data_IF_859705875189
#
_entry.id   IF_859705875189
#
_cell.length_a   1.000
_cell.length_b   1.000
_cell.length_c   1.000
_cell.angle_alpha   90.00
_cell.angle_beta   90.00
_cell.angle_gamma   90.00
#
_symmetry.space_group_name_H-M   'P 1'
#
loop_
_entity.id
_entity.type
_entity.pdbx_description
1 polymer ?
#
# COMPACT_ATOMS: atom_id res chain seq x y z
N UNK A 1 32.68 -1.19 29.00
CA UNK A 1 32.89 -0.75 27.17
C UNK A 1 31.80 -2.38 26.65
N UNK A 2 31.90 -3.43 27.72
CA UNK A 2 31.40 -4.69 26.33
C UNK A 2 29.55 -4.55 26.67
N UNK A 3 29.48 -4.24 28.02
CA UNK A 3 28.03 -4.35 28.19
C UNK A 3 27.39 -3.05 27.84
N UNK A 4 28.02 -2.02 27.30
CA UNK A 4 26.93 -0.80 26.69
C UNK A 4 26.89 -1.77 25.55
N UNK A 5 27.09 -2.10 24.66
CA UNK A 5 27.57 -2.45 23.62
C UNK A 5 26.76 -3.55 23.19
N UNK A 6 26.54 -4.19 23.84
CA UNK A 6 25.75 -5.64 23.96
C UNK A 6 23.70 -4.99 24.22
N UNK A 7 23.89 -3.85 24.91
CA UNK A 7 22.75 -2.91 25.51
C UNK A 7 22.37 -2.74 23.69
N UNK A 8 22.84 -1.73 23.46
CA UNK A 8 23.06 -0.90 22.14
C UNK A 8 22.27 -1.74 21.03
N UNK A 9 23.14 -2.58 21.03
CA UNK A 9 22.80 -4.30 19.86
C UNK A 9 21.47 -4.64 20.62
N UNK A 10 21.01 -4.57 21.18
CA UNK A 10 19.53 -5.49 21.71
C UNK A 10 19.09 -4.11 21.64
N UNK A 11 18.47 -2.89 21.67
CA UNK A 11 17.82 -1.85 21.37
C UNK A 11 18.18 -1.88 19.83
N UNK A 12 18.86 -1.71 19.23
CA UNK A 12 18.88 -1.55 17.22
C UNK A 12 17.97 -2.55 17.04
N UNK A 13 18.40 -3.87 17.49
CA UNK A 13 18.00 -5.03 16.89
C UNK A 13 16.38 -4.89 16.71
N UNK A 14 15.73 -4.55 18.15
CA UNK A 14 14.48 -3.77 18.65
C UNK A 14 13.66 -3.28 17.47
N UNK A 15 14.41 -1.96 18.10
CA UNK A 15 13.82 -1.04 16.50
C UNK A 15 13.80 -1.61 15.19
N UNK A 16 15.13 -2.10 14.56
CA UNK A 16 14.92 -2.54 13.58
C UNK A 16 13.93 -3.07 13.04
N UNK A 17 13.46 -4.10 14.23
CA UNK A 17 11.97 -5.25 13.64
C UNK A 17 10.73 -4.71 13.95
N UNK A 18 10.74 -3.63 14.73
CA UNK A 18 9.63 -2.73 14.98
C UNK A 18 9.15 -2.14 13.34
N UNK A 19 10.42 -1.41 13.14
CA UNK A 19 10.29 -0.35 11.95
C UNK A 19 10.33 -1.11 10.43
N UNK A 20 10.93 -2.55 10.70
CA UNK A 20 10.48 -3.56 9.44
C UNK A 20 9.14 -4.01 9.32
N UNK A 21 8.41 -4.02 10.44
CA UNK A 21 7.01 -4.50 11.24
C UNK A 21 6.19 -3.13 10.25
N UNK A 22 6.41 -1.87 10.70
CA UNK A 22 5.65 -0.74 10.25
C UNK A 22 5.94 -0.62 8.63
N UNK A 23 6.97 -0.98 8.13
CA UNK A 23 7.20 -0.57 6.24
C UNK A 23 6.16 -1.84 6.04
N UNK A 24 6.32 -2.81 6.23
CA UNK A 24 5.20 -4.05 5.73
C UNK A 24 3.49 -3.67 5.64
N UNK A 25 3.10 -3.01 6.92
CA UNK A 25 2.10 -2.73 7.00
C UNK A 25 1.82 -1.44 6.22
N UNK A 26 2.42 -0.51 6.05
CA UNK A 26 2.75 0.85 4.66
C UNK A 26 2.43 0.16 3.56
N UNK A 27 2.97 -0.98 3.45
CA UNK A 27 3.20 -1.37 1.95
C UNK A 27 2.03 -2.42 1.23
N UNK A 28 1.47 -3.07 2.84
CA UNK A 28 0.23 -3.87 2.18
C UNK A 28 -0.81 -2.69 1.58
N UNK A 29 -0.81 -1.80 3.04
CA UNK A 29 -1.81 -0.45 2.51
C UNK A 29 -1.63 0.20 1.56
N UNK A 30 -0.36 0.39 0.73
CA UNK A 30 0.06 0.90 -0.34
C UNK A 30 -0.55 0.05 -1.64
N UNK A 31 -0.65 -0.68 -1.20
CA UNK A 31 -1.06 -2.15 -2.52
C UNK A 31 -2.58 -1.79 -2.46
N UNK A 32 -3.16 -2.31 -1.01
CA UNK A 32 -4.35 -2.28 -0.80
C UNK A 32 -4.90 -0.86 -1.92
N UNK A 33 -4.94 0.34 -1.80
CA UNK A 33 -4.96 1.56 -2.31
C UNK A 33 -4.73 1.47 -3.15
N UNK A 34 -3.47 1.09 -4.13
CA UNK A 34 -3.27 1.07 -5.92
C UNK A 34 -4.61 0.05 -6.12
N UNK A 35 -4.60 -0.90 -5.57
CA UNK A 35 -5.47 -1.94 -6.24
C UNK A 35 -6.68 -1.85 -6.21
N UNK A 36 -7.58 -0.70 -5.29
CA UNK A 36 -8.59 -0.09 -5.56
C UNK A 36 -8.77 0.67 -6.26
N UNK A 37 -8.18 2.03 -6.24
CA UNK A 37 -7.91 3.06 -7.14
C UNK A 37 -7.85 2.32 -8.53
N UNK A 38 -7.43 1.04 -9.20
CA UNK A 38 -7.20 0.59 -10.37
C UNK A 38 -8.78 0.06 -10.61
N UNK A 39 -9.10 -0.50 -10.10
CA UNK A 39 -10.63 -1.36 -9.68
C UNK A 39 -11.98 -0.34 -10.07
N UNK A 40 -11.77 1.02 -9.62
CA UNK A 40 -12.67 2.12 -9.63
C UNK A 40 -12.47 2.98 -10.97
N UNK A 41 -11.03 2.78 -11.40
CA UNK A 41 -10.74 3.56 -12.71
C UNK A 41 -11.16 2.31 -13.95
N UNK A 42 -11.32 1.18 -13.72
CA UNK A 42 -11.75 -0.16 -14.56
C UNK A 42 -13.31 0.07 -14.39
N UNK A 43 -14.14 0.15 -13.65
CA UNK A 43 -15.06 0.05 -13.53
C UNK A 43 -15.77 1.55 -14.17
N UNK A 44 -14.95 2.34 -13.68
CA UNK A 44 -15.48 3.82 -14.64
C UNK A 44 -15.96 3.75 -15.89
N UNK A 45 -14.20 3.13 -16.35
CA UNK A 45 -14.02 3.20 -18.06
C UNK A 45 -14.60 2.20 -18.81
N UNK A 46 -15.03 1.24 -18.04
CA UNK A 46 -16.45 0.60 -18.59
C UNK A 46 -17.69 1.35 -18.80
N UNK A 47 -18.16 1.57 -17.48
CA UNK A 47 -19.53 2.77 -17.42
C UNK A 47 -19.29 3.64 -18.47
N UNK A 48 -18.32 4.31 -18.46
CA UNK A 48 -18.32 5.28 -19.61
C UNK A 48 -18.39 5.01 -21.21
N UNK A 49 -17.99 3.77 -21.41
CA UNK A 49 -17.52 2.91 -23.00
C UNK A 49 -19.20 2.88 -23.00
N UNK A 50 -19.90 2.56 -21.86
CA UNK A 50 -21.74 1.73 -22.28
C UNK A 50 -22.73 2.97 -22.37
N UNK A 51 -21.76 4.05 -21.72
CA UNK A 51 -23.14 5.16 -22.07
C UNK A 51 -22.83 6.25 -22.50
N UNK A 52 -21.51 5.98 -23.60
CA UNK A 52 -21.16 6.40 -24.77
C UNK A 52 -21.83 5.48 -26.01
N UNK A 53 -22.03 4.26 -25.76
CA UNK A 53 -22.50 4.08 -26.95
C UNK A 53 -24.06 4.40 -27.16
N UNK A 54 -24.99 4.88 -25.72
CA UNK A 54 -26.06 5.03 -25.70
C UNK A 54 -26.72 6.53 -25.97
N UNK A 55 -25.26 7.12 -26.05
CA UNK A 55 -25.42 8.51 -26.76
C UNK A 55 -25.48 8.59 -28.26
N UNK A 56 -24.85 7.32 -28.92
CA UNK A 56 -24.88 7.27 -30.20
C UNK A 56 -26.47 6.45 -31.29
N UNK A 57 -27.77 6.26 -30.14
CA UNK A 57 -29.39 5.98 -30.74
C UNK A 57 -29.41 7.08 -30.67
N UNK A 58 -29.58 7.90 -32.20
CA UNK A 58 -30.61 8.68 -32.72
C UNK A 58 -31.72 7.84 -33.33
#
# INVERSE_FOLDING_TARGET
NLNHIILLHAILEIITNEMAHALDLLAEQATQMRTTILQHRMVRDYLLAEEGGVCGKL
#
